data_IF_128337218462
#
_entry.id   IF_128337218462
#
_cell.length_a   1.000
_cell.length_b   1.000
_cell.length_c   1.000
_cell.angle_alpha   90.00
_cell.angle_beta   90.00
_cell.angle_gamma   90.00
#
_symmetry.space_group_name_H-M   'P 1'
#
loop_
_entity.id
_entity.type
_entity.pdbx_description
1 polymer ?
#
# COMPACT_ATOMS: atom_id res chain seq x y z
N UNK A 1 8.83 -12.22 -20.48
CA UNK A 1 7.77 -12.15 -19.84
C UNK A 1 7.21 -12.99 -19.49
N UNK A 2 5.63 -12.68 -18.37
CA UNK A 2 5.55 -14.38 -17.82
C UNK A 2 4.28 -14.45 -17.99
N UNK A 3 3.60 -13.62 -19.28
CA UNK A 3 2.45 -13.50 -20.04
C UNK A 3 1.16 -13.48 -19.34
N UNK A 4 1.14 -12.04 -18.64
CA UNK A 4 0.06 -11.87 -17.98
C UNK A 4 0.26 -10.30 -17.79
N UNK A 5 -0.97 -9.42 -17.92
CA UNK A 5 -1.55 -8.43 -18.32
C UNK A 5 -1.86 -7.83 -16.38
N UNK A 6 -1.11 -7.15 -16.09
CA UNK A 6 -1.85 -6.75 -14.38
C UNK A 6 -1.50 -4.84 -14.95
N UNK A 7 -2.45 -4.22 -14.33
CA UNK A 7 -2.61 -2.73 -13.97
C UNK A 7 -1.58 -2.14 -13.51
N UNK A 8 -0.40 -1.19 -14.10
CA UNK A 8 0.30 -1.16 -13.54
C UNK A 8 0.36 -0.20 -11.86
N UNK A 9 -0.97 0.34 -12.22
CA UNK A 9 -1.15 0.87 -10.64
C UNK A 9 -2.29 0.49 -9.72
N UNK A 10 -2.82 -0.96 -10.37
CA UNK A 10 -3.81 -1.53 -9.47
C UNK A 10 -3.29 -2.60 -8.57
N UNK A 11 -4.46 -2.56 -7.60
CA UNK A 11 -3.95 -3.73 -6.28
C UNK A 11 -3.48 -5.07 -6.70
N UNK A 12 -2.62 -5.87 -6.53
CA UNK A 12 -2.30 -7.35 -6.84
C UNK A 12 -3.82 -8.28 -6.23
N UNK A 13 -3.84 -9.21 -7.44
CA UNK A 13 -5.04 -10.17 -6.88
C UNK A 13 -4.01 -10.99 -5.97
N UNK A 14 -4.78 -12.15 -5.60
CA UNK A 14 -4.38 -13.25 -4.96
C UNK A 14 -3.73 -14.64 -5.76
N UNK A 15 -4.34 -14.37 -7.04
CA UNK A 15 -4.10 -15.36 -7.92
C UNK A 15 -2.17 -14.50 -8.78
N UNK A 16 -2.25 -12.99 -8.68
CA UNK A 16 -1.20 -12.50 -9.30
C UNK A 16 0.05 -12.46 -8.11
N UNK A 17 -0.38 -12.99 -6.89
CA UNK A 17 1.05 -12.40 -5.40
C UNK A 17 1.32 -13.77 -5.63
N UNK A 18 0.51 -14.99 -5.89
CA UNK A 18 0.96 -16.33 -6.32
C UNK A 18 2.14 -16.50 -7.02
N UNK A 19 1.68 -16.15 -8.18
CA UNK A 19 3.13 -16.45 -9.10
C UNK A 19 3.69 -15.55 -9.25
N UNK A 20 3.93 -14.39 -8.46
CA UNK A 20 4.96 -13.34 -8.35
C UNK A 20 6.15 -14.38 -6.80
N UNK A 21 5.50 -14.68 -6.23
CA UNK A 21 5.83 -15.72 -4.87
C UNK A 21 6.84 -16.68 -5.99
N UNK A 22 6.33 -17.48 -6.96
CA UNK A 22 6.97 -18.49 -8.10
C UNK A 22 8.36 -17.58 -8.92
N UNK A 23 8.13 -16.71 -9.54
CA UNK A 23 9.02 -16.04 -9.74
C UNK A 23 10.14 -15.58 -8.77
N UNK A 24 9.85 -15.20 -7.65
CA UNK A 24 10.71 -14.69 -6.82
C UNK A 24 11.30 -15.52 -6.14
N UNK A 25 11.37 -16.44 -6.12
CA UNK A 25 11.53 -17.90 -5.68
C UNK A 25 12.36 -18.30 -6.89
N UNK A 26 11.87 -18.47 -8.02
CA UNK A 26 12.92 -19.31 -9.28
C UNK A 26 14.08 -18.54 -9.37
N UNK A 27 13.81 -16.85 -9.30
CA UNK A 27 15.01 -16.40 -9.87
C UNK A 27 15.91 -16.02 -8.45
N UNK A 28 15.57 -15.88 -7.09
CA UNK A 28 16.58 -15.43 -6.05
C UNK A 28 16.66 -16.55 -4.93
N UNK A 29 15.59 -17.37 -5.12
CA UNK A 29 16.07 -18.82 -4.11
C UNK A 29 15.74 -18.80 -2.78
N UNK A 30 14.02 -17.58 -2.63
CA UNK A 30 13.58 -17.06 -1.55
C UNK A 30 12.71 -17.50 -1.54
N UNK A 31 11.89 -17.67 -0.56
CA UNK A 31 10.49 -18.10 -0.19
C UNK A 31 9.63 -16.87 0.38
N UNK A 32 10.77 -15.43 1.28
CA UNK A 32 10.63 -14.23 1.83
C UNK A 32 11.29 -13.16 1.19
N UNK A 33 10.12 -11.91 0.81
CA UNK A 33 10.82 -11.30 0.24
C UNK A 33 9.34 -9.98 0.64
N UNK A 34 9.62 -8.79 0.36
CA UNK A 34 9.16 -7.40 0.46
C UNK A 34 8.55 -6.63 -0.94
N UNK A 35 7.43 -6.54 -1.13
CA UNK A 35 7.15 -5.50 -2.10
C UNK A 35 7.09 -4.30 -1.84
N UNK A 36 7.73 -3.19 -1.91
CA UNK A 36 6.99 -2.03 -1.71
C UNK A 36 7.24 -1.15 -2.57
N UNK A 37 6.59 -0.04 -2.35
CA UNK A 37 5.72 1.34 -3.31
C UNK A 37 4.86 0.93 -4.19
N UNK A 38 3.71 0.69 -3.26
CA UNK A 38 2.22 -0.05 -4.09
C UNK A 38 1.87 1.81 -4.46
N UNK A 39 0.79 1.40 -5.78
CA UNK A 39 0.23 2.77 -5.69
C UNK A 39 -0.88 3.37 -4.74
N UNK A 40 -0.38 4.75 -4.45
CA UNK A 40 -1.65 5.19 -3.11
C UNK A 40 -2.64 5.35 -3.59
N UNK A 41 -3.30 5.10 -4.32
CA UNK A 41 -4.94 4.94 -4.92
C UNK A 41 -5.39 3.64 -4.42
N UNK A 42 -4.80 2.74 -4.05
CA UNK A 42 -5.15 1.09 -3.68
C UNK A 42 -5.11 0.80 -1.45
N UNK A 43 -4.02 1.72 -1.49
CA UNK A 43 -3.95 2.36 -0.01
C UNK A 43 -4.64 3.07 0.83
N UNK A 44 -4.53 2.76 2.10
CA UNK A 44 -5.86 3.34 3.13
C UNK A 44 -5.13 5.15 2.92
N UNK A 45 -6.20 5.57 3.47
CA UNK A 45 -6.21 7.89 3.22
C UNK A 45 -4.61 7.81 4.24
N UNK A 46 -4.34 7.00 5.48
CA UNK A 46 -3.59 7.21 6.72
C UNK A 46 -1.82 6.94 6.05
N UNK A 47 -2.10 6.61 4.49
CA UNK A 47 -0.78 5.84 3.96
C UNK A 47 -0.09 7.35 3.53
N UNK A 48 1.54 7.93 3.67
CA UNK A 48 2.21 8.54 3.39
C UNK A 48 2.58 8.14 1.69
N UNK A 49 2.04 9.33 1.07
CA UNK A 49 2.99 9.39 -0.64
C UNK A 49 4.06 9.63 -0.39
N UNK A 50 4.89 8.77 -1.69
CA UNK A 50 6.02 8.39 -1.85
C UNK A 50 6.73 10.06 -2.45
N UNK A 51 7.69 10.92 -1.82
CA UNK A 51 8.54 12.29 -2.23
C UNK A 51 8.83 12.31 -3.64
N UNK A 52 9.23 11.33 -4.35
CA UNK A 52 9.81 11.05 -5.40
C UNK A 52 8.55 10.91 -6.86
N UNK A 53 7.12 10.13 -6.31
CA UNK A 53 6.24 10.10 -7.26
C UNK A 53 4.80 10.15 -6.66
N UNK A 54 4.38 10.69 -6.53
CA UNK A 54 2.92 10.53 -5.93
C UNK A 54 1.80 10.05 -6.28
N UNK A 55 1.78 9.36 -7.69
CA UNK A 55 1.51 8.10 -7.92
C UNK A 55 1.40 6.72 -7.02
N UNK A 56 2.61 6.65 -6.34
CA UNK A 56 3.30 5.28 -5.22
C UNK A 56 2.99 6.09 -3.61
N UNK A 57 3.46 5.09 -2.62
CA UNK A 57 3.50 5.61 -1.17
C UNK A 57 4.28 4.98 -0.79
N UNK A 58 4.57 5.26 0.52
CA UNK A 58 5.78 4.87 1.64
C UNK A 58 5.14 3.48 2.03
N UNK A 59 4.52 2.47 1.14
CA UNK A 59 4.27 1.60 1.89
C UNK A 59 5.12 0.08 1.53
N UNK A 60 4.27 -0.99 1.87
CA UNK A 60 4.94 -1.89 1.64
C UNK A 60 3.69 -3.54 1.62
N UNK A 61 4.59 -4.48 1.21
CA UNK A 61 3.33 -5.81 1.74
C UNK A 61 4.97 -6.71 2.00
N UNK A 62 4.58 -7.77 2.91
CA UNK A 62 5.37 -8.71 3.20
C UNK A 62 4.66 -10.26 2.52
N UNK A 63 5.90 -10.86 1.95
CA UNK A 63 5.38 -12.17 1.50
C UNK A 63 6.14 -13.17 2.54
N UNK A 64 5.32 -14.57 2.81
CA UNK A 64 6.01 -15.67 2.53
C UNK A 64 5.29 -17.22 1.69
N UNK A 65 6.04 -17.68 0.97
CA UNK A 65 5.81 -18.43 -0.04
C UNK A 65 4.57 -18.00 -1.07
N UNK A 66 4.53 -16.80 -1.39
CA UNK A 66 3.69 -16.21 -2.36
C UNK A 66 2.42 -15.44 -1.72
N UNK A 67 2.35 -15.54 -0.58
CA UNK A 67 0.97 -15.21 0.21
C UNK A 67 1.30 -13.58 0.90
N UNK A 68 0.52 -12.81 1.39
CA UNK A 68 0.71 -11.34 2.01
C UNK A 68 0.69 -12.35 3.39
N UNK A 69 1.78 -11.64 4.54
CA UNK A 69 1.77 -11.44 5.80
C UNK A 69 1.62 -10.52 6.58
N UNK A 70 2.08 -9.74 6.12
CA UNK A 70 1.93 -8.26 6.71
C UNK A 70 1.89 -7.16 5.22
N UNK A 71 0.79 -6.26 5.68
CA UNK A 71 1.04 -5.25 5.04
C UNK A 71 1.38 -3.83 6.14
N UNK A 72 2.26 -2.79 5.57
CA UNK A 72 2.76 -1.80 6.32
C UNK A 72 2.59 -0.30 5.59
N UNK A 73 2.80 0.33 6.21
CA UNK A 73 3.27 1.46 5.58
C UNK A 73 3.48 2.79 6.73
N UNK A 74 4.54 3.70 6.01
CA UNK A 74 4.67 5.11 6.74
C UNK A 74 3.27 5.82 6.96
N UNK A 75 2.71 5.96 8.06
CA UNK A 75 1.74 6.68 8.46
C UNK A 75 2.12 8.31 8.11
N UNK A 76 1.11 8.81 7.73
CA UNK A 76 1.03 10.35 7.71
C UNK A 76 0.90 11.29 8.68
N UNK A 77 1.81 11.62 9.67
CA UNK A 77 1.76 12.33 10.61
C UNK A 77 1.38 14.14 10.60
N UNK A 78 1.63 14.77 9.57
CA UNK A 78 1.50 16.19 9.13
C UNK A 78 -0.29 16.18 8.92
N UNK A 79 -1.08 16.88 10.07
CA UNK A 79 -1.86 17.09 9.62
C UNK A 79 -2.99 17.81 8.51
N UNK A 80 -2.35 18.52 7.79
CA UNK A 80 -2.82 19.06 6.67
C UNK A 80 -3.04 18.49 5.83
N UNK A 81 -2.14 17.53 5.40
CA UNK A 81 -1.99 16.18 4.39
C UNK A 81 -2.96 15.18 4.86
N UNK A 82 -2.83 14.87 5.87
CA UNK A 82 -3.38 13.70 6.28
C UNK A 82 -5.50 14.15 6.07
N UNK A 83 -5.51 15.41 6.74
CA UNK A 83 -6.80 15.93 6.29
C UNK A 83 -7.36 15.86 5.16
N UNK A 84 -6.46 16.46 3.77
CA UNK A 84 -6.23 15.97 1.84
C UNK A 84 -6.77 14.69 1.51
N UNK A 85 -6.29 13.75 2.41
CA UNK A 85 -5.87 12.34 2.02
C UNK A 85 -7.49 11.65 2.50
N UNK A 86 -8.19 12.22 3.79
CA UNK A 86 -8.80 11.98 4.14
C UNK A 86 -10.24 12.07 2.90
N UNK A 87 -10.06 13.60 2.15
CA UNK A 87 -11.02 14.05 1.33
C UNK A 87 -10.81 13.14 0.23
N UNK A 88 -9.66 13.19 -0.37
CA UNK A 88 -8.67 12.35 -1.70
C UNK A 88 -9.50 10.69 -1.35
N UNK A 89 -9.79 9.99 -0.54
CA UNK A 89 -10.56 9.37 -0.46
C UNK A 89 -11.60 9.08 -0.22
N UNK A 90 -12.20 10.00 -0.16
CA UNK A 90 -13.86 9.79 -0.21
C UNK A 90 -14.47 9.55 1.43
N UNK A 91 -13.16 9.54 2.64
CA UNK A 91 -13.79 9.61 3.62
C UNK A 91 -14.75 10.24 4.55
N UNK A 92 -15.73 10.39 5.02
CA UNK A 92 -16.76 11.06 5.52
C UNK A 92 -15.90 11.23 7.37
N UNK A 93 -15.56 12.99 7.07
CA UNK A 93 -15.15 13.69 8.10
C UNK A 93 -15.97 13.04 9.58
N UNK A 94 -17.11 13.11 9.54
CA UNK A 94 -18.08 12.10 11.12
C UNK A 94 -18.15 11.12 11.24
N UNK A 95 -17.11 10.26 10.55
CA UNK A 95 -17.35 8.75 11.33
C UNK A 95 -16.80 9.04 12.58
N UNK A 96 -17.26 8.06 13.51
CA UNK A 96 -17.10 7.84 14.18
C UNK A 96 -15.48 7.53 15.16
N UNK A 97 -15.04 8.03 15.27
CA UNK A 97 -13.64 8.41 16.15
C UNK A 97 -12.71 9.21 15.03
N UNK A 98 -12.87 9.36 13.93
CA UNK A 98 -12.03 9.54 12.79
C UNK A 98 -11.42 11.71 13.05
N UNK A 99 -12.64 12.04 14.06
CA UNK A 99 -12.02 13.66 14.79
C UNK A 99 -11.11 13.64 15.59
N UNK A 100 -10.85 12.10 16.66
CA UNK A 100 -10.30 12.37 17.64
C UNK A 100 -8.97 11.84 17.51
N UNK A 101 -8.93 11.10 16.51
CA UNK A 101 -8.06 10.33 15.76
C UNK A 101 -6.71 11.88 14.61
N UNK A 102 -7.41 13.01 14.16
CA UNK A 102 -6.79 13.87 13.27
C UNK A 102 -6.48 14.51 14.43
N UNK A 103 -7.50 14.86 15.43
CA UNK A 103 -6.66 15.50 16.89
C UNK A 103 -5.39 15.61 17.21
N UNK A 104 -4.65 13.84 17.19
CA UNK A 104 -3.47 13.55 17.96
C UNK A 104 -2.64 13.93 17.40
N UNK A 105 -2.62 14.75 15.95
CA UNK A 105 -1.84 15.11 15.31
C UNK A 105 -1.35 16.45 14.98
N UNK A 106 -1.71 17.24 16.64
CA UNK A 106 -1.43 18.38 16.78
C UNK A 106 -0.07 19.07 17.39
#
# INVERSE_FOLDING_TARGET
EAGFETDPLGDLDTETERRLGLLVKERYKTDFYILHRYPLAVRPFYTMPAVDDPKYSNSFDVFIRGEEIISGAQRVHDKDLLLKRIEECNIDPNAIGLQNYINSFR
#
